data_IF_596765979923
#
_entry.id   IF_596765979923
#
_cell.length_a   1.000
_cell.length_b   1.000
_cell.length_c   1.000
_cell.angle_alpha   90.00
_cell.angle_beta   90.00
_cell.angle_gamma   90.00
#
_symmetry.space_group_name_H-M   'P 1'
#
loop_
_entity.id
_entity.type
_entity.pdbx_description
1 polymer ?
#
# COMPACT_ATOMS: atom_id res chain seq x y z
N UNK A 1 -15.25 -2.09 20.10
CA UNK A 1 -15.65 -2.47 19.00
C UNK A 1 -15.18 -1.27 17.86
N UNK A 2 -13.78 -0.76 17.12
CA UNK A 2 -13.89 -0.23 16.51
C UNK A 2 -15.00 -0.22 15.30
N UNK A 3 -15.65 1.08 14.93
CA UNK A 3 -16.49 0.68 13.43
C UNK A 3 -16.29 0.82 12.14
N UNK A 4 -17.38 0.23 11.65
CA UNK A 4 -16.50 0.06 10.16
C UNK A 4 -15.89 0.93 9.42
N UNK A 5 -16.47 2.46 9.30
CA UNK A 5 -16.18 4.24 9.43
C UNK A 5 -15.13 4.25 10.14
N UNK A 6 -14.88 4.00 11.04
CA UNK A 6 -13.32 4.46 11.83
C UNK A 6 -12.43 3.59 10.96
N UNK A 7 -12.22 1.84 11.09
CA UNK A 7 -11.75 1.86 10.50
C UNK A 7 -11.23 1.71 9.16
N UNK A 8 -12.48 2.31 8.09
CA UNK A 8 -12.63 2.84 7.34
C UNK A 8 -11.39 4.12 6.92
N UNK A 9 -11.92 5.24 7.83
CA UNK A 9 -10.93 6.49 7.97
C UNK A 9 -9.36 5.76 7.79
N UNK A 10 -9.28 4.79 9.72
CA UNK A 10 -7.58 4.78 9.65
C UNK A 10 -7.21 4.01 8.46
N UNK A 11 -7.84 2.96 7.55
CA UNK A 11 -6.85 2.73 6.24
C UNK A 11 -6.90 3.87 5.64
N UNK A 12 -7.98 4.76 5.38
CA UNK A 12 -7.85 6.07 4.09
C UNK A 12 -6.59 7.00 4.96
N UNK A 13 -6.59 7.31 5.99
CA UNK A 13 -5.56 8.46 6.56
C UNK A 13 -4.20 7.55 6.31
N UNK A 14 -3.42 5.94 6.17
CA UNK A 14 -2.73 5.75 6.03
C UNK A 14 -2.39 5.08 4.45
N UNK A 15 -3.69 5.48 4.09
CA UNK A 15 -3.04 5.20 2.66
C UNK A 15 -2.44 5.88 1.58
N UNK A 16 -3.04 7.94 2.23
CA UNK A 16 -2.29 8.77 1.41
C UNK A 16 -0.76 8.38 1.80
N UNK A 17 -0.41 8.35 3.25
CA UNK A 17 1.42 8.19 3.40
C UNK A 17 1.90 6.91 2.59
N UNK A 18 0.99 6.25 2.79
CA UNK A 18 1.78 5.13 2.26
C UNK A 18 1.59 4.78 0.53
N UNK A 19 1.03 5.41 -0.41
CA UNK A 19 1.23 5.79 -1.67
C UNK A 19 2.30 6.83 -2.14
N UNK A 20 2.39 8.18 -0.85
CA UNK A 20 3.82 8.59 -1.18
C UNK A 20 4.91 7.88 -0.97
N UNK A 21 4.79 7.16 -0.30
CA UNK A 21 6.57 6.50 0.39
C UNK A 21 6.41 5.11 -0.70
N UNK A 22 5.45 4.53 -1.28
CA UNK A 22 5.50 3.59 -2.44
C UNK A 22 5.98 4.98 -3.90
N UNK A 23 5.54 5.73 -3.87
CA UNK A 23 6.00 6.45 -5.42
C UNK A 23 7.29 6.81 -4.85
N UNK A 24 7.83 7.23 -3.66
CA UNK A 24 9.06 7.62 -3.66
C UNK A 24 10.22 6.51 -3.78
N UNK A 25 9.46 5.27 -3.65
CA UNK A 25 11.04 4.52 -3.77
C UNK A 25 10.63 3.33 -5.09
N UNK A 26 9.57 3.96 -5.96
CA UNK A 26 9.33 3.78 -7.42
C UNK A 26 10.45 4.30 -7.96
N UNK A 27 10.29 5.98 -7.58
CA UNK A 27 11.42 6.46 -7.44
C UNK A 27 13.41 6.49 -7.85
N UNK A 28 13.11 6.10 -6.68
CA UNK A 28 14.60 5.15 -6.36
C UNK A 28 14.85 4.21 -7.19
N UNK A 29 14.20 3.05 -7.19
CA UNK A 29 14.22 1.98 -8.30
C UNK A 29 14.43 2.51 -9.64
N UNK A 30 14.00 3.20 -10.32
CA UNK A 30 13.87 3.92 -11.94
C UNK A 30 15.24 4.94 -11.61
N UNK A 31 16.24 5.46 -10.69
CA UNK A 31 17.04 6.06 -10.81
C UNK A 31 18.16 5.84 -11.08
N UNK A 32 18.86 5.66 -12.67
CA UNK A 32 20.05 4.66 -12.80
C UNK A 32 21.10 5.53 -12.06
N UNK A 33 21.41 6.40 -11.22
CA UNK A 33 22.22 6.66 -9.95
C UNK A 33 22.16 6.08 -9.01
N UNK A 34 21.33 5.59 -8.77
CA UNK A 34 21.20 4.77 -7.23
C UNK A 34 21.47 3.43 -7.30
N UNK A 35 22.43 2.74 -6.27
CA UNK A 35 23.01 1.55 -6.54
C UNK A 35 22.22 0.57 -6.33
N UNK A 36 22.67 -0.88 -7.36
CA UNK A 36 21.80 -1.11 -8.20
C UNK A 36 20.64 -2.29 -6.86
N UNK A 37 21.92 -2.38 -5.68
CA UNK A 37 21.04 -3.25 -4.38
C UNK A 37 20.08 -2.24 -3.65
N UNK A 38 20.26 -0.89 -3.68
CA UNK A 38 18.99 -0.14 -3.44
C UNK A 38 18.09 0.10 -4.42
N UNK A 39 18.25 0.11 -5.50
CA UNK A 39 17.29 0.11 -6.75
C UNK A 39 16.20 -1.24 -6.66
N UNK A 40 17.06 -2.99 -6.37
CA UNK A 40 15.96 -3.69 -6.41
C UNK A 40 15.40 -3.77 -5.05
N UNK A 41 16.48 -3.34 -3.48
CA UNK A 41 15.75 -2.92 -2.30
C UNK A 41 14.29 -2.30 -2.46
N UNK A 42 14.16 -0.68 -3.19
CA UNK A 42 13.66 0.22 -3.21
C UNK A 42 12.28 -0.53 -3.89
N UNK A 43 12.78 -1.65 -4.94
CA UNK A 43 11.36 -2.43 -6.09
C UNK A 43 10.72 -3.31 -4.89
N UNK A 44 11.64 -4.13 -4.41
CA UNK A 44 10.44 -4.98 -3.24
C UNK A 44 9.90 -3.98 -2.00
N UNK A 45 10.27 -3.13 -1.79
CA UNK A 45 9.66 -2.37 -1.08
C UNK A 45 8.45 -1.32 -1.45
N UNK A 46 7.86 -0.90 -2.64
CA UNK A 46 6.99 -0.77 -3.32
C UNK A 46 6.06 -1.45 -3.73
N UNK A 47 6.73 -2.87 -3.80
CA UNK A 47 5.39 -3.93 -4.46
C UNK A 47 5.11 -4.59 -2.62
N UNK A 48 5.86 -4.67 -1.83
CA UNK A 48 5.08 -5.00 -0.07
C UNK A 48 3.93 -3.98 0.33
N UNK A 49 4.04 -2.27 -0.56
CA UNK A 49 2.91 -1.46 -0.47
C UNK A 49 2.22 -2.34 -1.21
N UNK A 50 2.25 -2.07 -2.65
CA UNK A 50 1.00 -2.65 -3.54
C UNK A 50 0.25 -4.03 -2.67
N UNK A 51 0.76 -4.77 -2.18
CA UNK A 51 0.30 -6.01 -1.33
C UNK A 51 -0.33 -5.67 -0.42
N UNK A 52 -0.34 -4.45 0.75
CA UNK A 52 -0.95 -4.56 1.53
C UNK A 52 -2.19 -3.73 0.96
N UNK A 53 -2.17 -2.77 0.15
CA UNK A 53 -3.24 -2.13 -0.80
C UNK A 53 -4.42 -3.54 -1.17
N UNK A 54 -3.81 -4.24 -2.07
CA UNK A 54 -4.47 -4.95 -2.59
C UNK A 54 -5.20 -6.10 -0.52
N UNK A 55 -4.81 -6.58 0.17
CA UNK A 55 -5.49 -6.89 1.25
C UNK A 55 -6.35 -6.32 1.99
N UNK A 56 -6.00 -5.09 1.89
CA UNK A 56 -7.10 -3.67 2.33
C UNK A 56 -8.27 -3.66 1.58
N UNK A 57 -8.43 -3.81 0.26
CA UNK A 57 -9.41 -3.73 -0.82
C UNK A 57 -10.29 -4.91 -0.74
N UNK A 58 -9.30 -6.17 -0.14
CA UNK A 58 -10.43 -7.64 -0.52
C UNK A 58 -10.91 -7.45 0.74
N UNK A 59 -10.57 -7.11 2.21
CA UNK A 59 -11.53 -6.82 2.94
C UNK A 59 -12.49 -6.16 2.61
N UNK A 60 -11.86 -5.13 2.33
CA UNK A 60 -13.90 -4.10 1.97
C UNK A 60 -14.65 -4.35 1.08
N UNK A 61 -14.24 -5.45 0.00
CA UNK A 61 -15.27 -6.01 -0.99
C UNK A 61 -15.69 -7.49 0.06
N UNK A 62 -15.41 -8.44 0.64
CA UNK A 62 -15.56 -9.12 1.30
C UNK A 62 -16.67 -8.80 2.26
N UNK A 63 -16.32 -7.79 3.23
CA UNK A 63 -17.57 -7.42 4.14
C UNK A 63 -18.77 -6.42 2.97
N UNK A 64 -18.38 -6.11 2.28
CA UNK A 64 -19.45 -5.71 0.99
C UNK A 64 -20.30 -6.30 0.68
N UNK A 65 -19.45 -8.16 0.49
CA UNK A 65 -20.73 -8.87 -0.18
C UNK A 65 -21.97 -9.21 0.91
N UNK A 66 -22.82 -8.88 1.11
CA UNK A 66 -24.25 -9.92 2.12
C UNK A 66 -24.07 -11.44 1.85
N UNK A 67 -23.41 -11.73 2.78
CA UNK A 67 -23.04 -13.27 2.36
C UNK A 67 -25.31 -13.71 2.44
N UNK A 68 -25.25 -13.69 1.31
CA UNK A 68 -26.44 -14.76 0.70
C UNK A 68 -26.49 -16.30 1.43
#
# INVERSE_FOLDING_TARGET
>A
MTSREQLLAAVHDIADPCEEIRKGFRALAADPATAPDVQQASLDLAQAIDEVFMIAHFILKRDASPRT
#
